data_IF_646760924952
#
_entry.id   IF_646760924952
#
_cell.length_a   1.000
_cell.length_b   1.000
_cell.length_c   1.000
_cell.angle_alpha   90.00
_cell.angle_beta   90.00
_cell.angle_gamma   90.00
#
_symmetry.space_group_name_H-M   'P 1'
#
loop_
_entity.id
_entity.type
_entity.pdbx_description
1 polymer ?
#
# COMPACT_ATOMS: atom_id res chain seq x y z
N UNK A 1 -49.73 5.75 40.97
CA UNK A 1 -48.30 4.95 40.26
C UNK A 1 -48.54 4.41 38.93
N UNK A 2 -49.35 5.46 38.37
CA UNK A 2 -49.78 4.97 36.54
C UNK A 2 -49.15 5.44 35.58
N UNK A 3 -48.35 5.27 34.56
CA UNK A 3 -47.48 5.92 33.49
C UNK A 3 -47.69 5.25 32.09
N UNK A 4 -48.30 6.39 31.59
CA UNK A 4 -48.09 6.58 30.08
C UNK A 4 -49.96 6.47 29.55
N UNK A 5 -50.38 7.02 28.90
CA UNK A 5 -51.33 6.85 27.68
C UNK A 5 -51.01 6.50 26.55
N UNK A 6 -52.18 6.69 25.16
CA UNK A 6 -51.94 6.38 24.50
C UNK A 6 -51.54 6.70 22.76
N UNK A 7 -51.55 6.42 22.03
CA UNK A 7 -51.66 7.45 20.58
C UNK A 7 -50.78 7.64 19.52
N UNK A 8 -50.69 7.55 18.47
CA UNK A 8 -51.61 7.33 17.35
C UNK A 8 -50.63 7.08 16.01
N UNK A 9 -50.77 6.60 14.89
CA UNK A 9 -51.19 6.68 13.51
C UNK A 9 -50.52 7.80 12.70
N UNK A 10 -50.01 7.61 12.00
CA UNK A 10 -50.36 7.81 10.69
C UNK A 10 -49.20 7.15 9.26
N UNK A 11 -49.87 6.20 8.53
CA UNK A 11 -49.00 5.81 6.91
C UNK A 11 -49.48 7.32 5.96
N UNK A 12 -48.51 7.42 5.09
CA UNK A 12 -48.74 7.92 4.01
C UNK A 12 -47.77 7.56 2.86
N UNK A 13 -48.36 7.09 2.02
CA UNK A 13 -47.53 6.86 0.75
C UNK A 13 -48.05 8.40 0.01
N UNK A 14 -46.53 8.15 -0.84
CA UNK A 14 -46.25 9.20 -2.11
C UNK A 14 -45.65 8.47 -3.27
N UNK A 15 -46.70 8.45 -4.25
CA UNK A 15 -45.94 8.25 -5.53
C UNK A 15 -45.77 9.34 -6.13
N UNK A 16 -44.90 9.79 -7.02
CA UNK A 16 -44.66 10.50 -8.48
C UNK A 16 -44.13 9.86 -9.52
N UNK A 17 -44.52 9.73 -10.09
CA UNK A 17 -43.95 9.50 -12.09
C UNK A 17 -43.21 10.04 -12.63
N UNK A 18 -42.67 9.47 -13.62
CA UNK A 18 -42.10 10.36 -14.79
C UNK A 18 -41.76 11.71 -15.50
N UNK A 19 -40.50 12.35 -15.79
CA UNK A 19 -40.95 11.95 -17.51
C UNK A 19 -39.39 12.25 -18.11
N UNK A 20 -38.45 11.76 -19.05
CA UNK A 20 -37.83 11.75 -19.98
C UNK A 20 -36.94 13.23 -19.77
N UNK A 21 -35.97 12.89 -19.61
CA UNK A 21 -34.70 13.59 -20.32
C UNK A 21 -33.57 12.67 -21.32
N UNK A 22 -33.48 12.81 -22.60
CA UNK A 22 -32.78 12.48 -23.90
C UNK A 22 -31.34 13.07 -23.51
N UNK A 23 -30.42 12.02 -22.93
CA UNK A 23 -28.94 12.55 -22.94
C UNK A 23 -28.25 12.38 -24.39
N UNK A 24 -27.89 13.49 -25.17
CA UNK A 24 -26.90 12.81 -25.91
C UNK A 24 -25.65 12.23 -24.98
N UNK A 25 -24.85 11.41 -25.45
CA UNK A 25 -23.31 10.67 -25.19
C UNK A 25 -22.53 11.34 -24.34
N UNK A 26 -23.34 10.48 -23.02
CA UNK A 26 -22.36 10.41 -21.99
C UNK A 26 -21.49 9.32 -22.66
N UNK A 27 -19.80 10.37 -22.87
CA UNK A 27 -18.95 9.39 -22.55
C UNK A 27 -18.81 8.63 -21.46
N UNK A 28 -18.94 7.11 -21.02
CA UNK A 28 -18.37 6.33 -19.79
C UNK A 28 -16.96 6.76 -19.33
N UNK A 29 -16.87 7.57 -18.69
CA UNK A 29 -15.43 7.47 -17.64
C UNK A 29 -15.51 6.18 -17.35
N UNK A 30 -14.47 5.48 -17.77
CA UNK A 30 -14.12 3.77 -16.87
C UNK A 30 -13.94 4.44 -15.48
N UNK A 31 -15.49 3.37 -15.02
CA UNK A 31 -14.98 3.77 -13.16
C UNK A 31 -13.73 2.10 -13.37
N UNK A 32 -13.13 2.72 -12.88
CA UNK A 32 -12.00 2.00 -12.35
C UNK A 32 -12.63 1.40 -11.64
N UNK A 33 -12.30 -0.59 -12.16
CA UNK A 33 -13.06 -1.54 -11.50
C UNK A 33 -12.44 -1.75 -9.95
N UNK A 34 -13.08 -1.74 -9.21
CA UNK A 34 -12.68 -2.46 -7.98
C UNK A 34 -11.94 -3.43 -7.36
N UNK A 35 -10.26 -3.66 -7.38
CA UNK A 35 -10.02 -4.95 -7.23
C UNK A 35 -10.69 -6.02 -7.04
N UNK A 36 -10.32 -7.44 -7.20
CA UNK A 36 -11.43 -8.10 -7.14
C UNK A 36 -11.37 -8.36 -5.57
N UNK A 37 -12.65 -8.54 -4.99
CA UNK A 37 -12.78 -8.72 -3.64
C UNK A 37 -12.67 -10.30 -3.50
N UNK A 38 -11.30 -10.93 -2.83
CA UNK A 38 -11.02 -11.68 -3.50
C UNK A 38 -8.97 -12.02 -3.27
N UNK A 39 -8.80 -10.82 -3.75
CA UNK A 39 -6.89 -10.73 -3.57
C UNK A 39 -6.45 -11.34 -2.04
N UNK A 40 -7.24 -10.76 -0.89
CA UNK A 40 -7.53 -10.84 0.44
C UNK A 40 -7.96 -12.41 0.75
N UNK A 41 -8.62 -12.79 0.47
CA UNK A 41 -9.46 -14.16 0.43
C UNK A 41 -8.64 -15.09 0.13
N UNK A 42 -7.74 -15.49 -1.11
CA UNK A 42 -6.49 -15.72 -1.50
C UNK A 42 -5.52 -15.94 -0.65
N UNK A 43 -4.19 -14.62 -0.53
CA UNK A 43 -4.05 -14.14 0.17
C UNK A 43 -3.75 -15.12 1.83
N UNK A 44 -4.95 -15.22 2.50
CA UNK A 44 -5.57 -15.61 3.27
C UNK A 44 -5.56 -17.19 3.13
N UNK A 45 -5.86 -17.64 2.02
CA UNK A 45 -5.81 -19.10 1.64
C UNK A 45 -4.59 -19.58 1.36
N UNK A 46 -4.32 -18.94 1.02
CA UNK A 46 -2.39 -19.21 0.62
C UNK A 46 -1.54 -18.98 2.12
N UNK A 47 -1.70 -18.24 3.10
CA UNK A 47 -1.80 -17.98 4.53
C UNK A 47 -2.17 -19.11 5.09
N UNK A 48 -3.82 -19.90 4.85
CA UNK A 48 -4.15 -20.99 5.90
C UNK A 48 -3.17 -21.94 5.25
N UNK A 49 -2.59 -22.55 3.81
CA UNK A 49 -2.30 -23.09 3.36
C UNK A 49 -0.67 -23.33 3.54
N UNK A 50 -0.13 -22.26 3.77
CA UNK A 50 1.47 -21.94 3.85
C UNK A 50 1.56 -22.01 5.71
N UNK A 51 0.48 -21.53 6.28
CA UNK A 51 0.66 -22.08 7.93
C UNK A 51 0.39 -23.37 8.64
N UNK A 52 -0.64 -23.88 7.73
CA UNK A 52 -1.23 -25.72 7.63
C UNK A 52 0.14 -26.20 7.87
N UNK A 53 1.16 -26.40 6.35
CA UNK A 53 2.31 -26.42 5.98
C UNK A 53 3.29 -26.13 6.99
N UNK A 54 3.58 -25.06 7.64
CA UNK A 54 4.14 -24.47 8.51
C UNK A 54 4.52 -24.96 10.08
N UNK A 55 2.74 -25.31 10.44
CA UNK A 55 2.49 -25.89 11.94
C UNK A 55 2.71 -27.77 11.23
N UNK A 56 2.08 -28.14 10.04
CA UNK A 56 2.31 -29.80 9.57
C UNK A 56 3.92 -29.72 9.23
N UNK A 57 4.56 -28.96 9.01
CA UNK A 57 6.03 -29.14 8.89
C UNK A 57 5.58 -30.09 6.77
N UNK A 58 4.86 -29.33 6.60
CA UNK A 58 4.31 -29.73 4.81
C UNK A 58 6.00 -29.94 4.24
N UNK A 59 6.47 -31.16 4.48
CA UNK A 59 5.87 -31.74 2.95
C UNK A 59 6.12 -30.94 1.28
N UNK A 60 7.75 -30.31 1.32
CA UNK A 60 8.60 -30.03 0.53
C UNK A 60 9.16 -31.16 0.55
N UNK A 61 9.05 -32.14 -0.14
CA UNK A 61 9.79 -33.51 -0.62
C UNK A 61 11.14 -33.63 0.67
N UNK A 62 10.56 -34.18 1.80
CA UNK A 62 11.72 -35.12 2.15
C UNK A 62 11.76 -36.52 1.14
N UNK A 63 12.60 -35.65 0.06
CA UNK A 63 13.44 -36.74 -0.83
C UNK A 63 14.06 -37.16 -0.05
N UNK A 64 13.71 -38.35 0.10
CA UNK A 64 14.55 -39.55 1.32
C UNK A 64 15.61 -39.75 0.97
N UNK A 65 16.79 -39.34 1.66
CA UNK A 65 17.59 -39.74 1.94
C UNK A 65 17.63 -40.78 3.59
N UNK A 66 17.70 -42.05 3.50
CA UNK A 66 17.36 -43.13 4.10
C UNK A 66 17.70 -42.16 5.33
N UNK A 67 17.14 -43.07 6.93
CA UNK A 67 17.84 -42.67 7.92
C UNK A 67 18.96 -42.06 8.55
N UNK A 68 18.93 -40.89 9.02
CA UNK A 68 20.09 -40.05 8.91
C UNK A 68 21.40 -41.01 9.09
N UNK A 69 22.36 -41.45 8.57
CA UNK A 69 23.57 -42.31 8.37
C UNK A 69 24.43 -41.04 9.72
N UNK A 70 24.40 -41.31 10.61
CA UNK A 70 24.69 -41.05 11.80
C UNK A 70 24.81 -39.37 12.21
N UNK A 71 25.00 -38.64 13.06
CA UNK A 71 25.39 -37.17 13.49
C UNK A 71 25.91 -36.46 12.83
N UNK A 72 26.65 -36.92 11.85
CA UNK A 72 27.03 -36.08 10.02
C UNK A 72 25.63 -35.15 9.85
N UNK A 73 24.58 -36.54 9.35
CA UNK A 73 23.12 -36.28 8.69
C UNK A 73 22.55 -34.84 9.14
N UNK A 74 22.89 -35.11 10.55
CA UNK A 74 21.47 -34.40 11.73
C UNK A 74 22.19 -32.98 11.48
N UNK A 75 23.32 -32.93 11.62
CA UNK A 75 23.64 -31.53 11.51
C UNK A 75 23.74 -31.00 9.59
N UNK A 76 23.92 -31.34 9.05
CA UNK A 76 23.96 -30.93 8.02
C UNK A 76 22.39 -30.54 7.48
N UNK A 77 21.56 -31.22 8.19
CA UNK A 77 20.28 -30.87 8.16
C UNK A 77 19.64 -29.70 8.92
N UNK A 78 20.47 -29.59 10.56
CA UNK A 78 20.24 -28.20 11.07
C UNK A 78 20.72 -26.94 10.28
N UNK A 79 21.83 -27.15 9.98
CA UNK A 79 22.47 -26.02 9.15
C UNK A 79 21.53 -25.72 7.92
N UNK A 80 20.69 -26.32 7.03
CA UNK A 80 20.05 -26.06 6.39
C UNK A 80 18.45 -25.32 6.77
N UNK A 81 18.11 -25.90 7.79
CA UNK A 81 16.83 -25.66 8.73
C UNK A 81 17.30 -23.96 9.00
N UNK A 82 18.35 -23.11 9.72
CA UNK A 82 18.84 -22.37 9.26
C UNK A 82 18.82 -21.61 8.70
N UNK A 83 19.42 -22.15 7.08
CA UNK A 83 19.87 -21.18 6.05
C UNK A 83 18.00 -20.77 5.52
N UNK A 84 17.22 -21.85 5.80
CA UNK A 84 15.95 -21.05 5.23
C UNK A 84 15.23 -20.74 6.07
N UNK A 85 15.00 -20.74 7.55
CA UNK A 85 15.03 -19.47 8.78
C UNK A 85 15.62 -18.54 8.58
N UNK A 86 16.86 -17.99 7.94
CA UNK A 86 17.32 -16.82 7.47
C UNK A 86 17.20 -16.27 6.43
N UNK A 87 16.71 -17.04 5.09
CA UNK A 87 15.53 -16.83 4.38
C UNK A 87 14.55 -16.34 4.54
N UNK A 88 13.74 -16.83 5.33
CA UNK A 88 12.27 -16.41 5.87
C UNK A 88 12.55 -14.97 6.65
N UNK A 89 13.63 -14.69 7.26
CA UNK A 89 13.64 -13.41 7.72
C UNK A 89 14.03 -12.42 6.83
N UNK A 90 15.36 -12.89 6.09
CA UNK A 90 15.23 -11.94 5.04
C UNK A 90 13.78 -11.93 4.13
N UNK A 91 13.04 -12.36 3.65
CA UNK A 91 11.58 -11.91 3.40
C UNK A 91 10.65 -11.32 4.02
N UNK A 92 10.94 -11.43 5.51
CA UNK A 92 10.54 -10.67 6.59
C UNK A 92 10.40 -9.24 6.23
N UNK A 93 11.67 -9.14 6.90
CA UNK A 93 12.63 -7.90 6.37
C UNK A 93 11.97 -6.96 4.93
N UNK A 94 12.15 -7.66 3.81
CA UNK A 94 11.76 -7.35 2.58
C UNK A 94 10.36 -6.82 2.70
N UNK A 95 9.67 -7.83 3.42
CA UNK A 95 8.03 -7.13 3.38
C UNK A 95 7.83 -6.12 4.18
N UNK A 96 8.66 -5.77 5.48
CA UNK A 96 8.66 -4.82 6.61
C UNK A 96 8.87 -3.70 5.62
N UNK A 97 10.00 -3.37 4.40
CA UNK A 97 10.20 -2.68 3.82
C UNK A 97 9.60 -1.84 3.05
N UNK A 98 8.76 -2.76 2.11
CA UNK A 98 8.11 -2.49 1.38
C UNK A 98 6.54 -1.76 1.73
N UNK A 99 6.06 -2.75 2.85
CA UNK A 99 5.20 -1.84 3.72
C UNK A 99 5.44 -0.13 4.41
N UNK A 100 6.56 -0.15 4.58
CA UNK A 100 6.97 1.22 5.16
C UNK A 100 6.69 2.31 3.72
N UNK A 101 7.24 1.87 2.87
CA UNK A 101 7.19 3.08 1.45
C UNK A 101 5.67 2.68 1.27
N UNK A 102 4.94 1.39 0.99
CA UNK A 102 3.38 1.67 0.89
C UNK A 102 2.56 2.61 1.96
N UNK A 103 2.79 1.92 3.28
CA UNK A 103 2.19 3.41 4.42
C UNK A 103 2.24 4.76 3.93
N UNK A 104 3.69 5.08 3.40
CA UNK A 104 3.93 6.43 3.05
C UNK A 104 3.49 6.86 1.89
N UNK A 105 2.87 6.02 1.12
CA UNK A 105 2.11 6.31 -0.10
C UNK A 105 0.35 6.17 0.03
N UNK A 106 0.30 5.40 0.98
CA UNK A 106 -1.13 5.55 0.87
C UNK A 106 -1.98 6.52 2.12
N UNK A 107 -0.53 7.21 2.83
CA UNK A 107 -0.85 8.35 3.61
C UNK A 107 -0.77 9.65 2.38
N UNK A 108 -0.30 9.49 1.87
CA UNK A 108 -0.36 10.61 1.00
C UNK A 108 -1.55 10.51 -0.46
N UNK A 109 -2.04 9.63 -0.41
CA UNK A 109 -3.26 9.29 -1.10
C UNK A 109 -4.60 9.91 -0.16
N UNK A 110 -4.18 9.70 1.11
CA UNK A 110 -4.99 9.83 1.92
C UNK A 110 -5.52 11.87 2.38
N UNK A 111 -4.31 12.09 2.49
CA UNK A 111 -3.95 13.33 2.27
C UNK A 111 -4.65 14.15 0.85
N UNK A 112 -4.54 13.59 -0.25
CA UNK A 112 -5.15 14.28 -1.41
C UNK A 112 -6.65 13.85 -1.36
N UNK A 113 -7.04 12.81 -0.89
CA UNK A 113 -8.53 12.58 -0.58
C UNK A 113 -9.32 13.53 0.09
N UNK A 114 -8.87 13.62 0.97
CA UNK A 114 -9.25 14.77 2.32
C UNK A 114 -9.33 16.24 1.89
N UNK A 115 -8.50 16.35 0.71
CA UNK A 115 -8.54 17.72 -0.13
C UNK A 115 -9.16 17.84 -1.06
N UNK A 116 -9.73 16.56 -1.63
CA UNK A 116 -10.45 16.34 -2.96
C UNK A 116 -11.93 16.27 -2.36
N UNK A 117 -12.12 16.15 -0.82
CA UNK A 117 -13.60 16.12 -0.23
C UNK A 117 -13.94 17.31 0.28
N UNK A 118 -12.91 18.10 0.52
CA UNK A 118 -13.01 19.81 0.90
C UNK A 118 -13.34 20.36 0.09
N UNK A 119 -12.29 20.52 -1.47
CA UNK A 119 -12.62 20.83 -2.54
C UNK A 119 -14.34 20.61 -3.18
N UNK A 120 -14.62 18.92 -3.06
CA UNK A 120 -15.85 18.46 -3.68
C UNK A 120 -17.09 19.45 -2.50
N UNK A 121 -17.16 19.66 -1.47
CA UNK A 121 -17.83 20.22 -0.10
C UNK A 121 -18.13 21.64 -1.11
N UNK A 122 -17.38 22.26 -0.88
CA UNK A 122 -16.99 23.72 -1.12
C UNK A 122 -17.71 24.12 -2.98
N UNK A 123 -17.22 22.92 -3.63
CA UNK A 123 -18.40 23.26 -4.74
C UNK A 123 -19.99 22.89 -4.81
N UNK A 124 -20.41 21.67 -3.86
CA UNK A 124 -21.14 21.68 -3.58
C UNK A 124 -21.95 22.71 -3.10
N UNK A 125 -21.44 23.61 -2.18
CA UNK A 125 -22.04 24.74 -1.25
C UNK A 125 -22.44 25.69 -2.89
N UNK A 126 -21.13 25.82 -3.48
CA UNK A 126 -21.53 26.83 -4.45
C UNK A 126 -22.50 26.43 -5.84
N UNK A 127 -22.58 24.92 -5.90
CA UNK A 127 -24.19 24.40 -6.73
C UNK A 127 -25.35 24.78 -6.13
N UNK A 128 -24.92 24.38 -4.93
CA UNK A 128 -26.30 24.98 -4.33
C UNK A 128 -26.68 26.09 -3.81
N UNK A 129 -25.91 27.27 -3.57
CA UNK A 129 -25.95 28.51 -3.61
C UNK A 129 -26.91 29.23 -4.82
N UNK A 130 -26.35 29.03 -6.33
CA UNK A 130 -27.05 28.62 -7.73
C UNK A 130 -28.44 28.22 -7.54
N UNK A 131 -28.21 26.89 -7.54
CA UNK A 131 -29.87 26.22 -7.35
C UNK A 131 -30.73 26.90 -6.16
N UNK A 132 -30.43 27.50 -5.30
CA UNK A 132 -31.52 28.47 -4.35
C UNK A 132 -31.99 29.36 -5.28
N UNK A 133 -30.88 29.98 -6.14
CA UNK A 133 -31.41 31.14 -6.79
C UNK A 133 -32.38 31.29 -7.79
N UNK A 134 -32.13 30.04 -8.46
CA UNK A 134 -32.87 29.47 -9.42
C UNK A 134 -34.69 28.86 -8.83
N UNK A 135 -34.26 28.55 -7.72
CA UNK A 135 -35.61 27.90 -7.53
C UNK A 135 -36.58 29.17 -6.58
N UNK A 136 -35.61 30.04 -6.31
CA UNK A 136 -36.38 31.50 -6.03
C UNK A 136 -36.91 32.30 -6.81
N UNK A 137 -37.02 31.58 -8.17
CA UNK A 137 -37.61 32.65 -9.63
C UNK A 137 -36.55 33.64 -10.19
N UNK A 138 -35.43 33.11 -9.86
CA UNK A 138 -34.13 33.88 -10.67
C UNK A 138 -33.72 33.12 -11.62
N UNK A 139 -34.95 32.95 -12.39
CA UNK A 139 -34.08 31.60 -14.03
C UNK A 139 -34.17 32.50 -14.97
N UNK A 140 -32.99 31.99 -16.07
CA UNK A 140 -33.09 32.72 -17.29
C UNK A 140 -34.33 32.55 -18.26
N UNK A 141 -35.33 31.06 -18.06
CA UNK A 141 -36.42 31.25 -18.93
C UNK A 141 -37.65 32.16 -18.45
N UNK A 142 -38.14 32.66 -17.34
CA UNK A 142 -38.59 33.93 -16.96
C UNK A 142 -37.08 35.09 -17.25
N UNK A 143 -36.12 35.06 -17.62
CA UNK A 143 -35.76 36.45 -18.17
C UNK A 143 -36.11 36.57 -19.98
N UNK A 144 -35.61 35.70 -20.39
CA UNK A 144 -36.14 35.18 -21.86
C UNK A 144 -37.51 35.71 -22.20
N UNK A 145 -38.48 35.28 -21.07
CA UNK A 145 -39.78 35.37 -21.41
C UNK A 145 -39.71 36.92 -21.18
N UNK A 146 -39.08 37.33 -20.12
CA UNK A 146 -39.26 39.52 -19.88
C UNK A 146 -38.83 39.94 -21.43
N UNK A 147 -37.46 39.60 -21.60
CA UNK A 147 -37.06 40.21 -23.50
C UNK A 147 -38.36 39.48 -24.40
N UNK A 148 -38.98 38.50 -24.59
CA UNK A 148 -39.99 38.56 -25.74
C UNK A 148 -41.31 39.58 -25.09
N UNK A 149 -41.48 39.71 -23.78
CA UNK A 149 -42.93 40.58 -23.43
C UNK A 149 -42.24 42.02 -23.26
N UNK A 150 -41.54 42.45 -23.26
CA UNK A 150 -40.59 43.71 -22.72
C UNK A 150 -41.03 44.99 -23.90
N UNK A 151 -41.71 45.87 -22.95
CA UNK A 151 -42.14 47.02 -23.99
C UNK A 151 -41.00 48.03 -24.54
N UNK A 152 -39.53 48.04 -23.70
CA UNK A 152 -38.41 48.49 -24.39
C UNK A 152 -36.99 46.86 -24.66
N UNK A 153 -36.90 47.07 -26.11
CA UNK A 153 -35.69 46.14 -25.99
C UNK A 153 -34.77 46.00 -25.24
N UNK A 154 -34.20 47.46 -25.32
CA UNK A 154 -32.93 47.85 -25.34
C UNK A 154 -32.35 47.81 -23.86
N UNK A 155 -33.75 48.26 -23.09
CA UNK A 155 -33.05 47.83 -21.22
C UNK A 155 -33.15 46.43 -21.40
N UNK A 156 -33.90 45.59 -21.55
CA UNK A 156 -33.91 44.68 -21.79
C UNK A 156 -32.31 43.50 -22.39
N UNK A 157 -32.09 44.23 -23.18
CA UNK A 157 -30.73 43.73 -23.88
C UNK A 157 -29.33 43.69 -22.54
N UNK A 158 -29.24 45.51 -22.30
CA UNK A 158 -28.71 45.48 -21.22
C UNK A 158 -28.48 44.55 -19.89
N UNK A 159 -29.65 44.14 -20.03
CA UNK A 159 -29.54 42.93 -18.86
C UNK A 159 -29.78 41.46 -18.96
N UNK A 160 -29.52 41.40 -20.91
CA UNK A 160 -29.28 40.02 -21.12
C UNK A 160 -27.54 39.71 -20.96
N UNK A 161 -26.27 40.48 -20.79
CA UNK A 161 -25.28 40.56 -20.90
C UNK A 161 -24.77 40.11 -19.19
N UNK A 162 -25.93 40.04 -18.47
CA UNK A 162 -25.36 39.92 -16.98
C UNK A 162 -26.25 38.72 -16.79
N UNK A 163 -27.06 38.05 -17.81
CA UNK A 163 -27.74 36.48 -17.58
C UNK A 163 -26.71 36.03 -18.59
N UNK A 164 -25.93 36.29 -19.95
CA UNK A 164 -24.80 35.59 -20.12
C UNK A 164 -23.45 35.41 -18.98
N UNK A 165 -23.30 35.97 -18.59
CA UNK A 165 -22.11 35.77 -17.12
C UNK A 165 -22.81 34.63 -16.29
N UNK A 166 -23.87 34.91 -15.81
CA UNK A 166 -24.24 34.29 -15.15
C UNK A 166 -24.83 32.96 -15.71
N UNK A 167 -24.92 32.09 -17.12
CA UNK A 167 -24.61 30.95 -17.45
C UNK A 167 -23.17 31.08 -17.30
N UNK A 168 -22.82 31.48 -18.01
CA UNK A 168 -20.97 31.03 -17.87
C UNK A 168 -20.64 30.48 -16.70
N UNK A 169 -21.07 31.16 -15.40
CA UNK A 169 -20.71 30.89 -13.70
C UNK A 169 -21.15 29.71 -13.77
N UNK A 170 -22.49 29.32 -13.78
CA UNK A 170 -23.24 28.29 -13.91
C UNK A 170 -22.41 26.81 -14.58
N UNK A 171 -22.42 27.31 -15.63
CA UNK A 171 -21.66 25.83 -16.17
C UNK A 171 -20.21 25.85 -15.87
N UNK A 172 -19.82 26.72 -15.27
CA UNK A 172 -18.16 26.80 -14.54
C UNK A 172 -18.22 25.74 -13.50
N UNK A 173 -19.77 26.19 -12.71
CA UNK A 173 -19.75 25.92 -11.12
C UNK A 173 -20.31 24.13 -11.42
N UNK A 174 -20.82 23.55 -12.38
CA UNK A 174 -21.38 22.82 -12.57
C UNK A 174 -20.32 21.97 -13.04
N UNK A 175 -19.69 22.08 -13.84
CA UNK A 175 -17.96 21.43 -14.31
C UNK A 175 -17.23 21.50 -13.51
N UNK A 176 -16.58 22.03 -12.47
CA UNK A 176 -15.91 22.48 -11.36
C UNK A 176 -16.41 21.32 -10.04
N UNK A 177 -17.82 21.01 -9.98
CA UNK A 177 -18.86 20.36 -9.30
C UNK A 177 -18.36 18.88 -9.73
N UNK A 178 -18.37 18.29 -10.89
CA UNK A 178 -18.64 17.13 -11.48
C UNK A 178 -16.97 16.87 -11.38
N UNK A 179 -15.71 17.76 -12.20
CA UNK A 179 -14.23 17.22 -11.65
C UNK A 179 -13.96 16.79 -10.80
N UNK A 180 -14.84 17.65 -9.25
CA UNK A 180 -13.96 17.18 -7.68
C UNK A 180 -14.97 16.12 -7.35
N UNK A 181 -15.85 15.78 -7.88
CA UNK A 181 -16.87 14.08 -7.72
C UNK A 181 -15.72 13.42 -8.50
N UNK A 182 -15.60 13.27 -9.16
CA UNK A 182 -14.51 12.26 -10.16
C UNK A 182 -13.03 12.26 -9.14
N UNK A 183 -12.21 13.46 -9.25
CA UNK A 183 -11.18 13.31 -8.00
C UNK A 183 -11.69 13.09 -6.94
N UNK A 184 -12.33 13.28 -5.99
CA UNK A 184 -12.82 12.53 -5.23
C UNK A 184 -12.49 10.80 -5.08
N UNK A 185 -13.93 10.23 -5.73
CA UNK A 185 -14.12 9.14 -6.52
C UNK A 185 -12.75 8.29 -6.91
N UNK A 186 -12.09 9.28 -7.72
CA UNK A 186 -10.74 8.61 -7.87
C UNK A 186 -9.93 8.03 -6.80
N UNK A 187 -9.75 9.20 -6.35
CA UNK A 187 -8.72 8.95 -4.86
C UNK A 187 -9.00 8.27 -3.83
N UNK A 188 -10.06 8.25 -3.85
CA UNK A 188 -11.41 6.96 -2.32
C UNK A 188 -10.78 5.57 -2.96
N UNK A 189 -11.31 5.02 -4.39
CA UNK A 189 -10.92 3.95 -4.74
C UNK A 189 -9.48 3.74 -4.54
N UNK A 190 -8.44 4.80 -4.70
CA UNK A 190 -7.09 4.41 -5.02
C UNK A 190 -6.59 4.41 -3.68
N UNK A 191 -7.27 5.28 -2.65
CA UNK A 191 -6.99 4.84 -0.88
C UNK A 191 -6.94 3.47 -0.71
N UNK A 192 -8.74 3.04 -0.87
CA UNK A 192 -8.89 1.78 -0.74
C UNK A 192 -8.26 0.70 -1.04
N UNK A 193 -8.04 0.65 -2.07
CA UNK A 193 -6.63 -0.30 -3.21
C UNK A 193 -5.26 -0.46 -2.21
N UNK A 194 -4.75 0.86 -1.61
CA UNK A 194 -3.77 0.89 -1.29
C UNK A 194 -3.91 0.17 -0.11
N UNK A 195 -4.83 0.67 0.74
CA UNK A 195 -4.85 -0.26 2.01
C UNK A 195 -5.08 -1.77 2.09
N UNK A 196 -5.59 -2.08 0.56
CA UNK A 196 -5.74 -3.93 0.44
C UNK A 196 -4.50 -4.55 0.43
N UNK A 197 -3.20 -3.61 -0.34
CA UNK A 197 -2.17 -3.96 -0.78
C UNK A 197 -1.35 -4.11 0.50
N UNK A 198 -1.12 -2.68 1.64
CA UNK A 198 -0.89 -2.86 2.55
C UNK A 198 -1.39 -3.83 3.69
N UNK A 199 -1.95 -4.56 3.91
CA UNK A 199 -2.84 -5.73 4.29
C UNK A 199 -2.17 -7.26 4.27
N UNK A 200 -2.16 -7.36 2.74
CA UNK A 200 -1.14 -8.32 1.71
C UNK A 200 -0.02 -8.60 2.71
N UNK A 201 0.75 -7.23 2.60
CA UNK A 201 1.92 -7.14 2.68
C UNK A 201 1.89 -7.52 4.31
N UNK A 202 1.47 -7.03 5.69
CA UNK A 202 1.73 -7.06 6.65
C UNK A 202 1.18 -8.68 6.56
N UNK A 203 0.42 -9.32 6.18
CA UNK A 203 0.15 -11.18 5.80
C UNK A 203 1.58 -11.30 5.54
N UNK A 204 2.07 -11.03 4.78
CA UNK A 204 3.23 -12.06 4.28
C UNK A 204 4.28 -11.86 5.13
N UNK A 205 4.52 -10.62 6.12
CA UNK A 205 5.29 -10.54 7.05
C UNK A 205 5.21 -11.68 8.13
N UNK A 206 3.66 -11.44 8.79
CA UNK A 206 3.57 -12.02 9.56
C UNK A 206 3.89 -13.71 9.49
N UNK A 207 3.58 -14.17 7.54
CA UNK A 207 3.82 -15.67 7.09
C UNK A 207 5.53 -16.10 7.22
N UNK A 208 6.56 -15.21 6.95
CA UNK A 208 7.72 -15.10 6.88
C UNK A 208 8.56 -15.62 8.03
N UNK A 209 7.76 -14.53 9.28
CA UNK A 209 8.51 -14.90 10.16
C UNK A 209 7.77 -15.87 11.01
N UNK A 210 6.52 -16.58 10.60
CA UNK A 210 5.70 -17.59 11.35
C UNK A 210 6.68 -18.96 10.53
N UNK A 211 7.23 -18.94 9.73
CA UNK A 211 7.90 -19.83 8.69
C UNK A 211 9.46 -19.53 9.48
N UNK A 212 9.73 -18.46 9.67
CA UNK A 212 11.34 -18.83 10.30
C UNK A 212 11.21 -19.54 11.62
N UNK A 213 9.90 -19.24 12.30
CA UNK A 213 9.86 -19.42 13.66
C UNK A 213 10.15 -21.16 13.89
N UNK A 214 8.92 -21.25 12.44
CA UNK A 214 8.69 -23.31 12.69
C UNK A 214 9.85 -23.79 12.10
N UNK A 215 10.76 -23.26 11.12
CA UNK A 215 11.69 -23.92 10.69
C UNK A 215 12.71 -23.72 11.84
N UNK A 216 13.26 -22.87 12.97
CA UNK A 216 14.30 -23.06 14.34
C UNK A 216 13.64 -24.24 15.00
N UNK A 217 12.35 -24.25 15.39
CA UNK A 217 11.47 -25.41 16.09
C UNK A 217 12.13 -27.20 15.45
N UNK A 218 12.08 -26.76 14.04
CA UNK A 218 12.31 -28.10 13.36
C UNK A 218 13.88 -28.32 13.61
N UNK A 219 14.90 -27.48 13.90
CA UNK A 219 15.86 -27.70 14.04
C UNK A 219 16.29 -27.75 15.52
N UNK A 220 15.20 -27.11 16.83
CA UNK A 220 15.74 -27.78 17.91
C UNK A 220 15.42 -29.08 17.86
N UNK A 221 14.07 -29.56 17.52
CA UNK A 221 13.48 -31.05 17.76
C UNK A 221 14.46 -31.77 16.79
N UNK A 222 15.20 -31.87 15.95
CA UNK A 222 15.95 -32.59 15.41
C UNK A 222 17.34 -32.82 16.05
N UNK A 223 17.93 -32.03 16.72
CA UNK A 223 18.99 -31.95 17.73
C UNK A 223 18.33 -32.84 19.19
N UNK A 224 17.02 -32.32 19.53
CA UNK A 224 16.75 -33.22 20.54
C UNK A 224 16.78 -35.03 20.30
N UNK A 225 16.80 -35.37 18.73
CA UNK A 225 16.68 -36.49 19.02
C UNK A 225 17.85 -37.40 18.67
N UNK A 226 19.73 -36.63 19.05
CA UNK A 226 20.93 -37.09 19.18
C UNK A 226 20.84 -37.60 20.45
N UNK A 227 21.48 -38.94 20.82
CA UNK A 227 22.01 -39.53 21.86
C UNK A 227 22.80 -38.77 22.62
N UNK A 228 23.33 -38.75 23.84
CA UNK A 228 24.76 -38.15 24.50
C UNK A 228 25.74 -38.30 23.74
N UNK A 229 25.95 -39.43 23.43
CA UNK A 229 26.90 -40.14 23.08
C UNK A 229 27.07 -39.63 21.41
N UNK A 230 26.34 -39.32 20.52
CA UNK A 230 26.46 -38.65 19.35
C UNK A 230 26.43 -37.39 19.62
N UNK A 231 26.16 -36.63 20.43
CA UNK A 231 26.67 -35.20 20.89
C UNK A 231 28.44 -35.05 21.31
N UNK A 232 28.34 -36.03 22.03
CA UNK A 232 29.66 -35.76 22.77
C UNK A 232 30.63 -36.07 21.34
N UNK A 233 30.07 -36.84 20.51
CA UNK A 233 31.07 -37.18 19.51
C UNK A 233 31.71 -35.97 18.20
N UNK A 234 29.92 -35.02 18.53
CA UNK A 234 30.31 -34.07 17.46
C UNK A 234 31.12 -32.95 17.74
N UNK A 235 30.84 -32.69 19.21
CA UNK A 235 31.73 -31.75 20.26
C UNK A 235 33.19 -31.95 20.11
N UNK A 236 33.18 -33.02 20.19
CA UNK A 236 35.06 -33.74 20.07
C UNK A 236 35.26 -33.01 18.58
N UNK A 237 34.65 -33.35 17.80
CA UNK A 237 35.31 -33.26 16.09
C UNK A 237 35.11 -31.52 15.89
N UNK A 238 34.05 -30.71 16.56
CA UNK A 238 33.70 -28.86 16.23
C UNK A 238 35.50 -28.89 17.16
N UNK A 239 35.71 -29.17 18.51
CA UNK A 239 37.18 -28.86 19.33
C UNK A 239 37.80 -29.05 18.33
N UNK A 240 38.54 -30.37 17.92
CA UNK A 240 39.74 -30.95 17.19
C UNK A 240 39.97 -30.17 15.92
N UNK A 241 38.71 -30.21 15.46
CA UNK A 241 39.25 -28.96 14.16
C UNK A 241 39.35 -27.81 13.84
N UNK A 242 38.99 -26.82 15.06
CA UNK A 242 39.93 -25.00 15.75
C UNK A 242 41.51 -25.69 15.49
N UNK A 243 41.59 -26.70 16.68
CA UNK A 243 43.51 -26.56 16.80
C UNK A 243 44.27 -26.93 14.84
N UNK A 244 43.69 -27.69 14.45
CA UNK A 244 44.68 -28.33 12.94
C UNK A 244 44.38 -26.87 12.12
N UNK A 245 43.56 -25.86 12.12
CA UNK A 245 43.25 -24.76 11.24
C UNK A 245 44.34 -23.44 11.67
N UNK A 246 44.83 -23.60 12.56
CA UNK A 246 45.79 -22.56 13.95
C UNK A 246 47.58 -23.16 13.65
N UNK A 247 47.47 -24.31 13.18
CA UNK A 247 48.95 -24.86 12.61
C UNK A 247 49.78 -24.19 11.80
N UNK A 248 48.76 -23.76 10.71
CA UNK A 248 48.94 -23.38 8.84
C UNK A 248 48.85 -22.24 8.72
N UNK A 249 49.37 -21.35 9.45
CA UNK A 249 50.07 -19.69 9.87
C UNK A 249 50.88 -19.18 10.08
N UNK A 250 52.20 -20.36 10.29
CA UNK A 250 53.32 -19.77 10.91
C UNK A 250 54.36 -20.30 10.31
N UNK A 251 54.52 -19.81 8.86
CA UNK A 251 55.90 -20.02 8.38
C UNK A 251 56.16 -19.75 7.33
N UNK A 252 56.35 -18.16 6.69
CA UNK A 252 56.49 -17.14 5.99
C UNK A 252 57.01 -16.30 6.32
N UNK A 253 58.17 -15.86 7.08
CA UNK A 253 58.85 -14.36 7.10
C UNK A 253 60.43 -15.27 7.69
N UNK A 254 60.99 -14.98 6.87
CA UNK A 254 61.84 -13.67 6.26
C UNK A 254 63.05 -13.88 5.20
N UNK A 255 63.73 -12.69 4.91
CA UNK A 255 65.13 -12.29 4.29
C UNK A 255 64.89 -12.21 2.42
N UNK A 256 65.76 -11.74 1.80
CA UNK A 256 65.76 -9.55 1.87
C UNK A 256 66.26 -9.10 0.84
N UNK A 257 66.26 -7.57 0.92
CA UNK A 257 67.24 -7.10 0.56
C UNK A 257 68.03 -7.20 -0.32
N UNK A 258 68.08 -5.41 -1.73
CA UNK A 258 68.47 -4.30 -0.90
C UNK A 258 67.62 -3.18 -1.95
N UNK A 259 68.11 -2.01 -1.81
CA UNK A 259 67.56 -1.19 -3.01
C UNK A 259 67.73 0.33 -2.78
N UNK A 260 67.80 0.85 -1.29
CA UNK A 260 68.15 2.25 -0.99
C UNK A 260 67.55 4.05 -1.37
N UNK A 261 67.57 4.88 -1.18
CA UNK A 261 66.79 5.60 -0.41
C UNK A 261 66.51 7.14 -1.08
N UNK A 262 65.54 7.61 -0.45
CA UNK A 262 65.40 9.66 -1.25
C UNK A 262 64.62 10.01 0.10
N UNK A 263 64.51 10.71 0.82
CA UNK A 263 63.12 11.65 2.11
C UNK A 263 62.90 12.77 1.53
N UNK A 264 62.23 13.66 1.60
CA UNK A 264 60.77 14.52 1.12
C UNK A 264 61.55 15.80 1.44
N UNK A 265 60.10 16.54 0.82
CA UNK A 265 59.23 17.55 1.44
C UNK A 265 58.06 17.78 1.26
N UNK A 266 57.24 17.75 1.54
CA UNK A 266 55.69 18.79 1.69
C UNK A 266 55.03 19.50 0.37
N UNK A 267 53.74 19.87 0.43
CA UNK A 267 53.25 20.76 0.61
C UNK A 267 51.77 20.21 -0.64
N UNK A 268 50.54 20.48 0.43
CA UNK A 268 49.56 21.22 -0.27
C UNK A 268 48.87 21.20 -1.86
N UNK A 269 47.79 21.50 -1.69
CA UNK A 269 46.62 21.76 -2.70
C UNK A 269 45.86 20.59 -3.69
N UNK A 270 45.10 20.46 -4.29
CA UNK A 270 43.80 21.27 -4.07
C UNK A 270 42.38 20.58 -4.96
N UNK A 271 41.45 21.22 -4.38
CA UNK A 271 40.29 20.23 -4.47
C UNK A 271 39.42 20.56 -5.90
N UNK A 272 39.25 20.21 -7.05
CA UNK A 272 38.06 20.50 -8.17
C UNK A 272 37.45 21.00 -7.78
N UNK A 273 36.58 22.03 -8.14
CA UNK A 273 35.52 22.52 -8.19
C UNK A 273 34.37 22.37 -8.87
N UNK A 274 32.83 22.53 -8.05
CA UNK A 274 31.68 22.40 -8.93
C UNK A 274 31.36 23.23 -10.14
N UNK A 275 30.66 22.62 -10.97
CA UNK A 275 30.13 23.55 -12.04
C UNK A 275 28.85 24.73 -11.81
N UNK A 276 28.58 25.36 -12.72
CA UNK A 276 27.74 26.45 -12.30
C UNK A 276 26.40 26.40 -12.73
N UNK A 277 26.02 26.68 -12.24
CA UNK A 277 23.97 26.44 -11.90
C UNK A 277 23.99 27.37 -13.60
N UNK A 278 22.87 27.05 -14.50
CA UNK A 278 22.30 27.40 -15.88
C UNK A 278 21.04 27.58 -15.07
#
# INVERSE_FOLDING_TARGET
MAGRPLARITTTALAVAAALAVTPGSAAVPVPQPPPRGAVDRVLGDLGDGVVEALTGGGAELGDPGPPGGGAGVVSRVRELYRQAAEAERGAREASEALRGRRAATARLQRRLDAAEKALEESRAEAGRIARVQYQGGSELSAHLRLLLARDPGEALEQGYLMERASVARIAATTRLTAAEARARTLAAASRAGLDEELVLVVRQEASRARAVARLRSAEALLATLSPAEAAALDARASGGQEAGAGEAVGEEAVGRDGVPVAPPDGSGSAPPLPPAG
#
